data_IF_916178653398
#
_entry.id   IF_916178653398
#
_cell.length_a   1.000
_cell.length_b   1.000
_cell.length_c   1.000
_cell.angle_alpha   90.00
_cell.angle_beta   90.00
_cell.angle_gamma   90.00
#
_symmetry.space_group_name_H-M   'P 1'
#
loop_
_entity.id
_entity.type
_entity.pdbx_description
1 polymer ?
#
# COMPACT_ATOMS: atom_id res chain seq x y z
N UNK A 1 -21.15 8.03 -6.44
CA UNK A 1 -19.36 8.46 -6.72
C UNK A 1 -18.94 8.35 -5.10
N UNK A 2 -18.49 7.50 -4.61
CA UNK A 2 -18.06 7.67 -3.44
C UNK A 2 -16.92 9.08 -3.19
N UNK A 3 -17.25 9.45 -2.00
CA UNK A 3 -16.70 11.00 -1.90
C UNK A 3 -15.45 10.65 -1.86
N UNK A 4 -14.53 11.77 -2.34
CA UNK A 4 -13.03 11.81 -2.27
C UNK A 4 -12.55 12.04 -1.27
N UNK A 5 -11.72 10.97 -0.71
CA UNK A 5 -11.25 11.36 0.70
C UNK A 5 -10.33 12.81 0.75
N UNK A 6 -10.49 13.49 2.04
CA UNK A 6 -10.56 15.08 2.02
C UNK A 6 -9.22 14.82 2.53
N UNK A 7 -8.37 16.22 1.73
CA UNK A 7 -6.81 15.98 2.14
C UNK A 7 -6.29 16.16 3.08
N UNK A 8 -6.67 16.23 4.39
CA UNK A 8 -6.70 16.21 5.51
C UNK A 8 -6.19 14.27 5.85
N UNK A 9 -7.31 13.62 5.51
CA UNK A 9 -7.38 11.86 5.44
C UNK A 9 -6.23 11.53 4.55
N UNK A 10 -6.12 12.39 3.45
CA UNK A 10 -4.81 11.57 2.58
C UNK A 10 -3.16 12.26 3.67
N UNK A 11 -3.46 13.04 3.96
CA UNK A 11 -2.16 13.21 4.76
C UNK A 11 -1.81 12.55 5.82
N UNK A 12 -2.70 12.46 6.38
CA UNK A 12 -2.84 10.84 7.94
C UNK A 12 -2.44 9.90 7.63
N UNK A 13 -2.84 9.39 6.07
CA UNK A 13 -2.70 7.96 5.67
C UNK A 13 -1.07 8.28 5.50
N UNK A 14 -0.74 9.09 4.40
CA UNK A 14 0.84 9.30 3.89
C UNK A 14 1.99 9.13 5.22
N UNK A 15 1.80 10.14 6.71
CA UNK A 15 2.04 10.16 7.48
C UNK A 15 2.19 8.64 8.59
N UNK A 16 1.02 7.84 8.19
CA UNK A 16 1.25 6.56 8.90
C UNK A 16 2.06 5.51 8.23
N UNK A 17 1.81 5.61 6.40
CA UNK A 17 2.74 5.02 5.81
C UNK A 17 4.22 5.19 5.71
N UNK A 18 4.77 6.36 6.68
CA UNK A 18 5.72 7.11 6.76
C UNK A 18 6.42 6.58 8.52
N UNK A 19 5.48 5.86 9.20
CA UNK A 19 5.85 6.13 10.33
C UNK A 19 5.33 4.19 10.94
N UNK A 20 4.82 3.86 9.68
CA UNK A 20 4.63 2.34 10.46
C UNK A 20 4.69 1.22 9.05
N UNK A 21 5.86 1.38 8.52
CA UNK A 21 6.49 1.00 7.41
C UNK A 21 6.24 -0.53 7.59
N UNK A 22 6.29 -1.10 8.51
CA UNK A 22 6.16 -2.48 8.36
C UNK A 22 4.86 -3.19 9.45
N UNK A 23 3.87 -2.37 8.61
CA UNK A 23 2.14 -2.30 8.99
C UNK A 23 1.90 -3.79 7.92
N UNK A 24 1.48 -4.67 8.77
CA UNK A 24 0.86 -5.86 8.00
C UNK A 24 -0.01 -5.83 6.79
N UNK A 25 -0.29 -6.86 6.06
CA UNK A 25 -1.81 -6.07 4.91
C UNK A 25 -3.20 -6.41 5.84
N UNK A 26 -3.09 -6.94 6.81
CA UNK A 26 -4.55 -7.25 7.93
C UNK A 26 -4.43 -6.36 8.86
N UNK A 27 -3.65 -5.09 9.18
CA UNK A 27 -3.38 -4.06 9.43
C UNK A 27 -3.51 -2.81 8.37
N UNK A 28 -3.48 -2.95 7.09
CA UNK A 28 -3.68 -2.36 6.32
C UNK A 28 -5.35 -1.30 6.46
N UNK A 29 -5.19 0.13 6.35
CA UNK A 29 -6.55 0.96 6.64
C UNK A 29 -7.48 0.47 5.33
N UNK A 30 -8.72 0.18 5.85
CA UNK A 30 -10.05 -0.26 5.38
C UNK A 30 -9.97 0.83 4.07
N UNK A 31 -9.97 1.72 3.86
CA UNK A 31 -10.10 2.84 3.14
C UNK A 31 -8.92 2.97 1.70
N UNK A 32 -7.65 2.29 2.37
CA UNK A 32 -6.80 2.29 1.56
C UNK A 32 -7.21 0.68 0.27
N UNK A 33 -7.52 -0.07 0.92
CA UNK A 33 -7.85 -1.21 0.71
C UNK A 33 -9.10 -1.42 -0.02
N UNK A 34 -10.28 -0.53 0.24
CA UNK A 34 -10.94 -0.30 -0.92
C UNK A 34 -10.53 0.70 -1.41
N UNK A 35 -10.04 1.93 -1.98
CA UNK A 35 -9.67 2.43 -2.95
C UNK A 35 -8.81 1.22 -3.87
N UNK A 36 -7.45 0.62 -3.31
CA UNK A 36 -7.38 -0.20 -4.61
C UNK A 36 -8.25 -1.28 -5.00
N UNK A 37 -9.32 -1.58 -4.63
CA UNK A 37 -10.16 -2.41 -5.33
C UNK A 37 -11.29 -1.59 -6.48
N UNK A 38 -11.06 -0.79 -5.80
CA UNK A 38 -12.41 -0.15 -6.67
C UNK A 38 -12.22 0.66 -7.92
N UNK A 39 -11.05 1.34 -8.12
CA UNK A 39 -10.55 1.57 -9.41
C UNK A 39 -8.78 0.56 -10.16
N UNK A 40 -9.27 0.51 -11.14
CA UNK A 40 -8.15 -0.89 -12.18
C UNK A 40 -6.86 -0.05 -12.16
N UNK A 41 -6.61 1.24 -11.81
CA UNK A 41 -5.66 1.70 -11.61
C UNK A 41 -5.11 2.79 -9.98
N UNK A 42 -3.64 2.99 -9.62
CA UNK A 42 -3.55 3.32 -8.70
C UNK A 42 -3.96 5.17 -9.27
N UNK A 43 -4.87 6.13 -8.24
CA UNK A 43 -4.85 7.34 -8.24
C UNK A 43 -3.84 7.73 -8.39
N UNK A 44 -3.23 9.36 -8.19
CA UNK A 44 -1.94 9.81 -7.24
C UNK A 44 -1.71 9.76 -6.24
N UNK A 45 -2.78 10.19 -5.57
CA UNK A 45 -2.39 10.12 -4.19
C UNK A 45 -2.22 8.82 -3.67
N UNK A 46 -2.88 7.70 -4.28
CA UNK A 46 -2.19 6.31 -3.81
C UNK A 46 -1.34 6.01 -4.61
N UNK A 47 -0.45 6.31 -5.59
CA UNK A 47 1.06 6.55 -5.93
C UNK A 47 1.77 7.02 -5.13
N UNK A 48 1.36 8.04 -4.59
CA UNK A 48 2.82 8.79 -3.47
C UNK A 48 3.05 7.89 -2.08
N UNK A 49 1.44 7.60 -1.67
CA UNK A 49 1.52 6.67 -0.62
C UNK A 49 1.95 5.35 -0.48
N UNK A 50 1.66 4.67 -1.70
CA UNK A 50 2.53 3.28 -1.80
C UNK A 50 3.64 4.07 -1.74
N UNK A 51 4.43 4.44 -2.78
CA UNK A 51 5.98 4.81 -2.94
C UNK A 51 6.22 5.30 -1.64
N UNK A 52 5.98 5.97 -0.91
CA UNK A 52 6.47 6.45 0.48
C UNK A 52 6.45 5.64 1.61
N UNK A 53 5.57 4.61 1.35
CA UNK A 53 5.33 3.39 2.57
C UNK A 53 6.41 2.49 2.45
N UNK A 54 6.79 2.36 0.64
CA UNK A 54 7.52 1.38 0.17
C UNK A 54 9.23 1.73 0.39
N UNK A 55 9.49 3.04 0.21
CA UNK A 55 10.83 3.46 0.34
C UNK A 55 11.24 3.78 1.73
N UNK A 56 10.14 3.98 2.31
CA UNK A 56 10.44 3.47 4.45
C UNK A 56 10.76 2.15 4.49
N UNK A 57 9.41 1.56 3.77
CA UNK A 57 9.98 0.16 4.34
C UNK A 57 11.40 -0.71 3.68
N UNK A 58 11.67 -0.09 2.83
CA UNK A 58 13.09 -0.80 2.61
C UNK A 58 14.05 -0.02 3.33
N UNK A 59 14.13 0.97 3.46
CA UNK A 59 14.81 1.53 5.06
C UNK A 59 15.00 0.83 6.11
N UNK A 60 13.83 0.71 6.27
CA UNK A 60 13.72 0.09 7.65
C UNK A 60 14.45 -1.70 7.30
N UNK A 61 14.10 -2.49 5.96
CA UNK A 61 14.26 -3.73 6.10
C UNK A 61 15.82 -3.72 5.52
N UNK A 62 16.86 -2.65 5.14
CA UNK A 62 18.02 -3.03 4.84
C UNK A 62 18.81 -1.91 5.52
N UNK A 63 18.33 -1.09 7.21
CA UNK A 63 18.47 -0.68 7.76
C UNK A 63 19.65 0.97 7.06
N UNK A 64 19.31 1.16 5.79
CA UNK A 64 19.88 2.52 5.37
C UNK A 64 18.22 2.92 4.28
N UNK A 65 18.59 4.45 3.48
CA UNK A 65 17.52 4.64 2.91
C UNK A 65 18.51 4.25 1.62
N UNK A 66 17.95 3.81 0.22
CA UNK A 66 17.66 3.29 -1.08
C UNK A 66 17.20 3.85 -1.41
N UNK A 67 18.32 4.81 -2.50
CA UNK A 67 17.93 5.78 -4.04
C UNK A 67 17.63 4.31 -5.16
N UNK A 68 15.83 4.15 -5.03
CA UNK A 68 14.95 3.51 -6.13
C UNK A 68 15.59 3.95 -7.33
N UNK A 69 15.98 3.20 -8.54
CA UNK A 69 15.58 3.83 -10.06
C UNK A 69 13.77 4.10 -9.79
N UNK A 70 13.22 5.57 -10.54
CA UNK A 70 11.72 5.52 -10.66
C UNK A 70 10.67 4.07 -11.12
N UNK A 71 11.23 3.66 -12.01
CA UNK A 71 10.77 2.76 -12.86
C UNK A 71 10.46 1.15 -11.66
N UNK A 72 11.78 0.77 -10.97
CA UNK A 72 10.71 0.23 -9.66
C UNK A 72 9.80 -0.06 -9.01
N UNK A 73 9.98 1.77 -8.62
CA UNK A 73 9.02 2.38 -7.22
C UNK A 73 7.60 1.82 -8.19
N UNK A 74 7.56 2.61 -9.44
CA UNK A 74 6.78 2.31 -10.34
C UNK A 74 5.92 1.04 -10.28
N UNK A 75 6.68 0.03 -10.33
CA UNK A 75 6.25 -1.35 -10.29
C UNK A 75 6.20 -2.10 -9.08
N UNK A 76 6.58 -1.38 -8.11
CA UNK A 76 6.38 -1.97 -6.85
C UNK A 76 5.09 -1.29 -6.20
N UNK A 77 4.26 -0.04 -7.02
CA UNK A 77 3.05 0.35 -6.52
C UNK A 77 2.50 -0.18 -7.73
N UNK A 78 2.42 -0.50 -8.23
CA UNK A 78 1.43 -1.43 -8.95
C UNK A 78 1.15 -2.96 -8.86
N UNK A 79 2.13 -3.46 -7.75
CA UNK A 79 2.00 -4.83 -7.37
C UNK A 79 1.33 -4.86 -5.63
N UNK A 80 1.92 -3.38 -5.57
CA UNK A 80 1.44 -3.53 -3.96
C UNK A 80 -0.04 -2.98 -3.87
N UNK A 81 -0.42 -1.93 -5.07
CA UNK A 81 -1.75 -1.75 -5.07
C UNK A 81 -2.84 -3.13 -5.36
N UNK A 82 -2.50 -4.09 -6.58
CA UNK A 82 -3.09 -5.22 -7.23
C UNK A 82 -3.51 -6.06 -5.71
N UNK A 83 -2.40 -5.95 -4.38
CA UNK A 83 -2.11 -7.08 -3.26
C UNK A 83 -3.45 -6.34 -2.66
N UNK A 84 -3.20 -5.19 -2.44
CA UNK A 84 -4.18 -4.20 -1.65
C UNK A 84 -6.00 -4.40 -2.10
N UNK A 85 -6.08 -4.48 -3.29
CA UNK A 85 -7.21 -4.76 -4.05
C UNK A 85 -8.02 -6.42 -3.85
N UNK A 86 -6.97 -7.56 -3.30
CA UNK A 86 -6.96 -9.03 -3.62
C UNK A 86 -7.87 -9.07 -2.21
N UNK A 87 -6.80 -7.90 -0.82
CA UNK A 87 -6.97 -8.38 0.35
C UNK A 87 -8.01 -7.46 0.76
N UNK A 88 -8.79 -6.61 0.14
CA UNK A 88 -9.93 -6.14 0.29
C UNK A 88 -10.96 -7.29 -0.11
N UNK A 89 -11.01 -8.14 -1.27
CA UNK A 89 -11.78 -8.88 -1.76
C UNK A 89 -12.01 -9.74 -0.74
N UNK A 90 -11.13 -10.34 -0.30
CA UNK A 90 -11.04 -11.65 0.67
C UNK A 90 -11.83 -11.08 2.29
N UNK A 91 -11.72 -9.95 2.28
CA UNK A 91 -12.27 -9.61 3.49
C UNK A 91 -13.67 -8.91 3.57
N UNK A 92 -14.13 -8.79 2.12
CA UNK A 92 -15.52 -9.18 1.49
C UNK A 92 -16.30 -10.04 1.65
N UNK A 93 -15.57 -10.88 0.88
CA UNK A 93 -16.18 -12.51 1.27
C UNK A 93 -16.11 -12.86 2.35
N UNK A 94 -15.13 -12.70 3.49
CA UNK A 94 -15.29 -13.02 5.08
C UNK A 94 -14.23 -13.97 5.00
N UNK A 95 -13.09 -14.11 4.22
CA UNK A 95 -12.04 -15.07 3.71
C UNK A 95 -10.91 -14.24 4.60
N UNK A 96 -10.04 -15.57 5.27
CA UNK A 96 -8.87 -15.72 5.77
C UNK A 96 -8.05 -14.74 4.34
N UNK A 97 -6.90 -13.74 4.43
CA UNK A 97 -6.39 -13.29 3.27
C UNK A 97 -5.06 -14.53 3.36
N UNK A 98 -4.19 -14.89 2.73
CA UNK A 98 -3.35 -15.73 2.63
C UNK A 98 -1.71 -14.22 2.74
N UNK A 99 -2.16 -13.36 2.53
CA UNK A 99 -1.15 -11.80 2.70
C UNK A 99 -1.65 -11.28 3.87
N UNK A 100 -2.63 -11.21 4.54
CA UNK A 100 -2.45 -11.08 6.09
C UNK A 100 -1.47 -10.64 7.00
N UNK A 101 -0.59 -11.78 7.27
CA UNK A 101 0.35 -11.51 8.30
C UNK A 101 1.80 -11.08 7.27
N UNK A 102 1.51 -10.97 5.78
CA UNK A 102 2.83 -10.06 5.19
C UNK A 102 2.91 -8.93 5.45
N UNK A 103 4.28 -8.11 5.47
CA UNK A 103 3.97 -6.77 5.12
C UNK A 103 3.46 -6.16 3.86
N UNK A 104 2.58 -5.03 4.43
CA UNK A 104 1.84 -4.38 3.36
C UNK A 104 2.86 -3.79 2.26
N UNK A 105 3.65 -2.92 2.55
CA UNK A 105 5.04 -2.46 1.87
C UNK A 105 6.08 -3.33 1.20
N UNK A 106 6.34 -4.59 1.33
CA UNK A 106 6.93 -5.05 0.68
C UNK A 106 6.06 -5.72 -0.74
N UNK A 107 7.35 -5.42 -2.08
CA UNK A 107 6.53 -5.88 -3.14
C UNK A 107 7.79 -7.43 -3.24
N UNK A 108 8.25 -8.20 -2.60
CA UNK A 108 8.56 -9.74 -2.44
C UNK A 108 7.76 -10.65 -2.82
N UNK A 109 8.36 -11.42 -3.89
CA UNK A 109 7.25 -12.35 -4.51
C UNK A 109 6.15 -11.97 -4.94
N UNK A 110 6.00 -10.68 -5.70
CA UNK A 110 4.98 -10.10 -6.14
C UNK A 110 4.92 -10.38 -7.88
N UNK A 111 5.92 -10.59 -7.91
CA UNK A 111 6.46 -10.47 -9.52
C UNK A 111 6.39 -12.07 -10.72
#
# INVERSE_FOLDING_TARGET
MPEPMSKETEAAFLKMAQEQPEMTCGQAPIEILEAASSDAEPTPFMEEYFAAGYAEFLAVKHGRRINLPQALIDRAILVLWRRAGLVHTDHLLSQESPDANKPFFDDEGLY
#
